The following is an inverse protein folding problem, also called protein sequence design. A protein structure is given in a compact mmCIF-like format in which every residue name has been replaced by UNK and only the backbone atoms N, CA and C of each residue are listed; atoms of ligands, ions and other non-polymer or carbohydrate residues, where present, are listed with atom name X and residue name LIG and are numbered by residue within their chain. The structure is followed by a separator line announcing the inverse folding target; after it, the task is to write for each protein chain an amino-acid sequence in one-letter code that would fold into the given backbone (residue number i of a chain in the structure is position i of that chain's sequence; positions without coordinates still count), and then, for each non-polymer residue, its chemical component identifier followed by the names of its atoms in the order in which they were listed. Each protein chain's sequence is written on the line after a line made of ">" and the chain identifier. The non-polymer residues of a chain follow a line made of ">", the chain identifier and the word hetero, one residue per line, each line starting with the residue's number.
data_IF_074457354946
#
_entry.id   IF_074457354946
#
_cell.length_a   1.000
_cell.length_b   1.000
_cell.length_c   1.000
_cell.angle_alpha   90.00
_cell.angle_beta   90.00
_cell.angle_gamma   90.00
#
_symmetry.space_group_name_H-M   'P 1'
#
loop_
_entity.id
_entity.type
_entity.pdbx_description
1 polymer ?
#
# COMPACT_ATOMS: atom_id res chain seq x y z
N UNK A 1 3.59 -9.59 9.27
CA UNK A 1 3.02 -9.46 9.01
C UNK A 1 3.26 -9.54 6.84
N UNK A 2 2.51 -9.82 6.07
CA UNK A 2 2.70 -9.74 4.71
C UNK A 2 2.42 -8.21 4.00
N UNK A 3 2.28 -7.22 3.87
CA UNK A 3 2.25 -6.16 2.42
C UNK A 3 2.01 -6.64 1.43
N UNK A 4 1.32 -5.57 0.70
CA UNK A 4 0.45 -6.36 -0.72
C UNK A 4 0.46 -4.65 -1.39
N UNK A 5 1.31 -4.67 -2.79
CA UNK A 5 0.43 -3.51 -3.10
C UNK A 5 -0.13 -3.61 -4.53
N UNK A 6 -1.23 -3.15 -5.69
CA UNK A 6 -1.37 -2.93 -6.88
C UNK A 6 -0.28 -1.90 -7.82
N UNK A 7 0.67 -2.77 -8.45
CA UNK A 7 1.44 -2.01 -9.59
C UNK A 7 0.74 -1.30 -10.23
N UNK A 8 1.10 -0.36 -10.83
CA UNK A 8 0.52 0.31 -12.16
C UNK A 8 1.78 0.64 -13.25
N UNK A 9 1.80 -0.71 -13.90
CA UNK A 9 2.94 -0.88 -14.78
C UNK A 9 2.46 -0.28 -16.46
N UNK A 10 2.92 0.72 -17.33
CA UNK A 10 2.69 1.06 -18.22
C UNK A 10 1.08 1.06 -18.91
N UNK A 11 0.94 2.43 -18.06
CA UNK A 11 -1.06 2.23 -18.48
C UNK A 11 -1.82 1.22 -17.99
N UNK A 12 -1.79 0.21 -17.56
CA UNK A 12 -2.31 -1.23 -17.34
C UNK A 12 -2.50 -1.53 -15.68
N UNK A 13 -3.91 -0.95 -15.19
CA UNK A 13 -4.11 -1.83 -13.44
C UNK A 13 -3.14 -3.00 -13.51
N UNK A 14 -1.91 -3.17 -13.14
CA UNK A 14 -1.81 -4.64 -12.61
C UNK A 14 -2.63 -5.39 -11.60
N UNK A 15 -3.12 -6.25 -12.06
CA UNK A 15 -4.01 -7.20 -11.33
C UNK A 15 -2.95 -8.34 -10.97
N UNK A 16 -2.00 -7.78 -9.67
CA UNK A 16 -1.67 -8.73 -8.99
C UNK A 16 -1.02 -8.18 -7.84
N UNK A 17 -1.40 -7.97 -6.74
CA UNK A 17 -0.47 -7.60 -5.50
C UNK A 17 0.86 -8.32 -5.48
N UNK A 18 2.27 -7.73 -5.44
CA UNK A 18 3.50 -8.35 -4.62
C UNK A 18 3.18 -8.32 -3.55
N UNK A 19 4.21 -8.82 -3.26
CA UNK A 19 4.39 -9.23 -1.59
C UNK A 19 5.30 -7.84 -1.83
N UNK A 20 5.33 -7.13 -0.42
CA UNK A 20 6.41 -5.88 -0.02
C UNK A 20 7.06 -6.12 0.86
N UNK A 21 8.37 -5.71 1.66
CA UNK A 21 8.94 -5.61 2.94
C UNK A 21 8.42 -4.01 3.42
N UNK A 22 8.85 -4.13 4.65
CA UNK A 22 8.23 -3.23 5.73
C UNK A 22 8.74 -1.75 5.09
N UNK A 23 10.09 -2.05 5.01
CA UNK A 23 10.85 -0.49 3.62
C UNK A 23 10.46 -0.07 3.11
N UNK A 24 9.87 -1.30 2.12
CA UNK A 24 9.01 -0.71 0.85
C UNK A 24 7.66 0.21 1.20
N UNK A 25 6.88 -0.15 2.11
CA UNK A 25 5.64 0.84 2.59
C UNK A 25 5.98 1.76 3.50
N UNK A 26 7.21 1.84 3.70
CA UNK A 26 7.73 3.04 4.63
C UNK A 26 7.77 3.86 3.73
N UNK A 27 9.04 3.73 2.26
CA UNK A 27 8.74 4.13 1.22
C UNK A 27 8.06 5.21 0.60
N UNK A 28 7.24 4.24 0.51
CA UNK A 28 5.58 4.50 -0.20
C UNK A 28 4.57 5.56 0.64
N UNK A 29 4.82 5.62 2.15
CA UNK A 29 4.33 6.04 2.97
C UNK A 29 4.85 7.62 2.68
N UNK A 30 6.29 7.45 2.73
CA UNK A 30 7.22 8.89 3.07
C UNK A 30 6.74 9.60 1.39
N UNK A 31 6.80 8.90 0.43
CA UNK A 31 6.79 9.48 -0.59
C UNK A 31 5.22 10.07 -1.41
N UNK A 32 4.30 9.87 -0.17
CA UNK A 32 2.98 10.13 -0.37
C UNK A 32 2.36 10.52 1.07
N UNK A 33 3.77 11.85 1.49
CA UNK A 33 3.48 12.52 2.46
C UNK A 33 2.55 12.19 3.66
N UNK A 34 2.44 10.95 4.37
CA UNK A 34 1.91 10.54 5.16
C UNK A 34 2.85 9.48 6.40
N UNK A 35 2.69 10.25 7.30
CA UNK A 35 3.55 9.91 8.71
C UNK A 35 3.35 8.20 9.08
N UNK A 36 4.76 8.01 8.50
CA UNK A 36 4.95 6.54 8.93
C UNK A 36 4.59 5.95 9.80
N UNK A 37 3.93 6.31 11.13
CA UNK A 37 3.86 5.76 12.45
C UNK A 37 1.73 5.84 12.31
N UNK A 38 1.91 6.78 12.02
CA UNK A 38 -0.18 6.59 11.24
C UNK A 38 -0.27 5.80 10.25
N UNK A 39 0.89 5.81 8.84
CA UNK A 39 0.16 4.93 8.43
C UNK A 39 0.24 3.25 8.39
N UNK A 40 1.21 3.02 8.74
CA UNK A 40 1.64 1.75 9.63
C UNK A 40 0.54 1.19 10.58
N UNK A 41 -0.21 2.45 11.48
CA UNK A 41 -0.78 2.24 12.67
C UNK A 41 -2.38 1.85 11.84
N UNK A 42 -2.47 2.44 10.65
CA UNK A 42 -3.56 2.59 10.33
C UNK A 42 -3.84 1.35 9.78
N UNK A 43 -2.40 0.78 8.92
CA UNK A 43 -2.48 -0.41 8.11
C UNK A 43 -2.45 -1.86 8.72
N UNK A 44 -1.99 -1.56 9.75
CA UNK A 44 -2.16 -2.92 10.63
C UNK A 44 -3.26 -3.04 11.55
N UNK A 45 -4.27 -1.58 11.75
CA UNK A 45 -5.49 -1.84 12.48
C UNK A 45 -6.25 -2.28 11.75
N UNK A 46 -6.40 -1.85 10.35
CA UNK A 46 -7.48 -1.80 9.59
C UNK A 46 -7.57 -2.77 8.31
N UNK A 47 -6.33 -3.71 8.07
CA UNK A 47 -5.70 -4.34 7.14
C UNK A 47 -5.72 -3.97 5.95
N UNK A 48 -5.80 -3.01 5.45
CA UNK A 48 -5.68 -1.62 4.15
C UNK A 48 -5.35 -0.22 4.24
N UNK A 49 -4.80 0.40 3.35
CA UNK A 49 -4.64 1.81 3.48
C UNK A 49 -4.61 1.99 1.80
N UNK A 50 -5.46 3.11 1.78
CA UNK A 50 -5.89 3.75 0.22
C UNK A 50 -5.19 4.96 0.35
N UNK A 51 -3.97 5.24 -0.02
CA UNK A 51 -3.21 6.13 -0.63
C UNK A 51 -4.27 7.36 -1.98
N UNK A 52 -3.89 8.20 -2.19
CA UNK A 52 -4.73 8.91 -3.59
C UNK A 52 -3.54 10.20 -3.19
N UNK A 53 -3.24 9.83 -4.44
CA UNK A 53 -2.23 11.17 -5.49
C UNK A 53 -3.04 11.56 -6.23
N UNK A 54 -3.08 12.84 -6.38
CA UNK A 54 -3.53 13.66 -7.70
C UNK A 54 -2.75 14.23 -8.41
N UNK A 55 -2.87 14.10 -9.88
CA UNK A 55 -1.36 14.56 -10.74
C UNK A 55 -2.11 15.14 -11.98
N UNK A 56 -1.15 15.77 -12.72
CA UNK A 56 -1.98 16.85 -13.80
C UNK A 56 -2.72 15.88 -15.06
N UNK A 57 -2.53 14.63 -14.88
CA UNK A 57 -3.29 13.16 -15.47
C UNK A 57 -4.43 12.76 -14.73
N UNK A 58 -4.51 13.00 -13.95
CA UNK A 58 -6.30 12.82 -12.50
C UNK A 58 -5.74 12.26 -11.83
N UNK A 59 -6.59 11.27 -11.23
CA UNK A 59 -6.05 10.98 -9.71
C UNK A 59 -5.87 9.29 -9.71
N UNK A 60 -4.76 9.05 -9.27
CA UNK A 60 -3.67 7.62 -9.05
C UNK A 60 -4.76 7.30 -7.90
N UNK A 61 -5.21 6.29 -7.42
CA UNK A 61 -5.07 5.04 -6.03
C UNK A 61 -4.34 4.02 -5.92
N UNK A 62 -4.01 4.20 -4.56
CA UNK A 62 -3.02 2.68 -4.54
C UNK A 62 -3.61 2.38 -3.28
N UNK A 63 -3.60 0.80 -3.43
CA UNK A 63 -4.43 0.36 -1.89
C UNK A 63 -3.39 -0.46 -1.53
N UNK A 64 -2.89 0.31 -0.50
CA UNK A 64 -1.54 -1.21 0.63
C UNK A 64 -2.65 -2.03 1.31
N UNK A 65 -2.54 -3.15 1.27
CA UNK A 65 -3.34 -4.49 2.15
C UNK A 65 -2.15 -4.70 3.02
N UNK A 66 -2.39 -4.56 4.18
CA UNK A 66 -1.82 -5.65 5.22
C UNK A 66 -2.32 -6.97 5.85
N UNK A 67 -1.45 -8.36 5.25
CA UNK A 67 -2.46 -9.79 4.93
C UNK A 67 -1.59 -9.93 6.30
N UNK A 68 -2.87 -9.97 7.18
CA UNK A 68 -2.24 -11.27 9.04
C UNK A 68 -1.82 -12.31 8.30
N UNK A 69 -1.10 -12.90 8.26
CA UNK A 69 -0.87 -14.56 8.07
C UNK A 69 -1.93 -15.17 9.02
N UNK A 70 -3.07 -15.49 8.77
CA UNK A 70 -3.87 -16.23 9.32
C UNK A 70 -2.91 -17.74 9.69
N UNK A 71 -2.82 -17.31 10.96
CA UNK A 71 -2.27 -18.89 11.90
C UNK A 71 -3.88 -20.08 11.32
N UNK A 72 -3.25 -20.60 10.97
CA UNK A 72 -3.37 -21.61 10.45
C UNK A 72 -3.62 -22.52 11.81
N UNK A 73 -5.03 -22.44 12.49
CA UNK A 73 -5.11 -23.27 14.00
C UNK A 73 -5.70 -24.62 13.19
#
# INVERSE_FOLDING_TARGET
>A
MRYFLPRIESDLVAIGSMPQTIENVKALLEANDVAIERGLGALHKSGSLKLIEVTDDGVVERILQAKMAKLAR
#
